data_IF_917092278827
#
_entry.id   IF_917092278827
#
_cell.length_a   1.000
_cell.length_b   1.000
_cell.length_c   1.000
_cell.angle_alpha   90.00
_cell.angle_beta   90.00
_cell.angle_gamma   90.00
#
_symmetry.space_group_name_H-M   'P 1'
#
loop_
_entity.id
_entity.type
_entity.pdbx_description
1 polymer ?
#
# COMPACT_ATOMS: atom_id res chain seq x y z
N UNK A 1 -15.96 18.85 -0.62
CA UNK A 1 -16.34 17.45 -1.76
C UNK A 1 -16.34 17.69 -3.14
N UNK A 2 -15.38 17.11 -4.19
CA UNK A 2 -15.09 17.83 -5.51
C UNK A 2 -16.73 17.69 -6.28
N UNK A 3 -17.61 19.10 -6.51
CA UNK A 3 -18.31 19.48 -7.49
C UNK A 3 -18.82 17.85 -8.41
N UNK A 4 -17.49 17.85 -9.10
CA UNK A 4 -17.62 17.11 -10.31
C UNK A 4 -18.43 15.11 -10.02
N UNK A 5 -17.70 15.13 -8.85
CA UNK A 5 -18.41 13.52 -8.22
C UNK A 5 -19.94 13.66 -8.34
N UNK A 6 -20.21 15.08 -7.25
CA UNK A 6 -21.64 14.95 -7.30
C UNK A 6 -22.49 15.25 -8.48
N UNK A 7 -22.24 15.76 -9.36
CA UNK A 7 -22.52 16.38 -11.04
C UNK A 7 -22.60 14.94 -11.66
N UNK A 8 -21.55 14.06 -11.63
CA UNK A 8 -21.85 12.92 -12.13
C UNK A 8 -22.65 11.53 -11.60
N UNK A 9 -22.46 11.70 -10.14
CA UNK A 9 -23.64 10.81 -9.69
C UNK A 9 -24.84 11.61 -9.73
N UNK A 10 -25.37 12.85 -10.03
CA UNK A 10 -27.16 12.96 -9.69
C UNK A 10 -27.22 12.45 -11.48
N UNK A 11 -26.50 12.43 -12.69
CA UNK A 11 -26.93 12.08 -13.50
C UNK A 11 -26.93 10.15 -13.48
N UNK A 12 -26.32 9.56 -12.95
CA UNK A 12 -25.97 8.27 -12.93
C UNK A 12 -27.76 7.58 -12.50
N UNK A 13 -27.52 6.11 -12.86
CA UNK A 13 -29.05 5.30 -12.14
C UNK A 13 -28.02 4.14 -11.92
N UNK A 14 -28.54 3.98 -10.15
CA UNK A 14 -27.72 2.71 -9.71
C UNK A 14 -28.60 1.79 -10.47
N UNK A 15 -27.70 0.21 -10.75
CA UNK A 15 -27.63 -0.57 -11.38
C UNK A 15 -28.33 -1.64 -10.24
N UNK A 16 -28.13 -1.43 -8.74
CA UNK A 16 -28.77 -2.60 -7.76
C UNK A 16 -28.80 -1.51 -6.65
N UNK A 17 -29.24 -2.54 -5.89
CA UNK A 17 -29.11 -1.74 -4.25
C UNK A 17 -27.53 -1.47 -3.90
N UNK A 18 -27.06 -0.39 -3.14
CA UNK A 18 -25.74 -0.07 -2.59
C UNK A 18 -25.43 -0.62 -1.42
N UNK A 19 -24.35 -1.46 -1.60
CA UNK A 19 -23.84 -2.58 -0.49
C UNK A 19 -22.56 -1.73 -0.11
N UNK A 20 -22.48 -1.69 1.53
CA UNK A 20 -20.90 -1.47 2.12
C UNK A 20 -20.12 -2.37 1.58
N UNK A 21 -18.96 -2.31 1.18
CA UNK A 21 -17.85 -2.92 1.72
C UNK A 21 -16.78 -2.43 2.70
N UNK A 22 -16.48 -3.46 3.56
CA UNK A 22 -16.06 -3.75 4.35
C UNK A 22 -14.98 -4.08 4.96
N UNK A 23 -13.52 -4.53 4.61
CA UNK A 23 -12.29 -5.24 4.83
C UNK A 23 -12.04 -4.96 6.30
N UNK A 24 -12.57 -5.75 7.22
CA UNK A 24 -12.09 -6.14 8.43
C UNK A 24 -11.08 -5.86 9.66
N UNK A 25 -9.53 -6.43 8.47
CA UNK A 25 -8.21 -6.12 8.88
C UNK A 25 -7.10 -6.46 7.54
N UNK A 26 -6.02 -5.70 7.44
CA UNK A 26 -5.19 -5.79 6.85
C UNK A 26 -3.75 -6.74 8.04
N UNK A 27 -3.62 -7.96 7.48
CA UNK A 27 -2.67 -8.70 8.21
C UNK A 27 -1.30 -9.23 7.80
N UNK A 28 -0.17 -8.80 7.91
CA UNK A 28 1.22 -9.14 7.82
C UNK A 28 1.38 -10.33 8.45
N UNK A 29 2.23 -11.58 7.73
CA UNK A 29 2.76 -12.66 8.55
C UNK A 29 4.34 -12.85 8.29
N UNK A 30 4.94 -12.48 9.71
CA UNK A 30 6.58 -11.96 9.52
C UNK A 30 6.94 -13.46 9.69
N UNK A 31 6.96 -14.57 8.67
CA UNK A 31 7.22 -15.76 8.27
C UNK A 31 8.58 -15.69 8.63
N UNK A 32 9.40 -14.80 7.84
CA UNK A 32 11.03 -14.70 7.93
C UNK A 32 11.75 -14.60 9.07
N UNK A 33 10.91 -14.27 10.64
CA UNK A 33 11.39 -14.20 11.74
C UNK A 33 10.94 -15.31 12.60
N UNK A 34 10.58 -16.79 11.97
CA UNK A 34 10.51 -17.60 12.34
C UNK A 34 11.74 -18.16 12.81
N UNK A 35 11.68 -19.08 14.20
CA UNK A 35 13.03 -19.62 14.52
C UNK A 35 12.50 -21.28 14.19
N UNK A 36 12.09 -21.26 13.77
CA UNK A 36 11.86 -22.88 13.45
C UNK A 36 11.37 -22.74 12.17
N UNK A 37 11.79 -23.70 10.56
CA UNK A 37 11.26 -23.65 9.78
C UNK A 37 10.54 -24.84 9.24
N UNK A 38 8.81 -25.02 8.74
CA UNK A 38 8.68 -25.86 8.35
C UNK A 38 9.13 -26.33 7.46
N UNK A 39 9.93 -27.63 7.02
CA UNK A 39 10.54 -28.43 5.64
C UNK A 39 9.78 -28.22 4.64
N UNK A 40 10.06 -27.93 3.28
CA UNK A 40 9.42 -28.68 2.50
C UNK A 40 7.97 -27.75 2.17
N UNK A 41 7.93 -26.93 2.67
CA UNK A 41 6.78 -26.10 2.71
C UNK A 41 7.05 -24.61 2.29
N UNK A 42 6.32 -23.84 1.13
CA UNK A 42 6.70 -22.27 1.08
C UNK A 42 5.49 -21.87 1.27
N UNK A 43 4.87 -20.71 2.15
CA UNK A 43 3.81 -19.68 1.89
C UNK A 43 4.18 -18.53 0.81
N UNK A 44 2.88 -17.97 0.33
CA UNK A 44 2.90 -17.18 -0.62
C UNK A 44 1.30 -16.51 -0.88
N UNK A 45 1.19 -15.52 -1.74
CA UNK A 45 -0.12 -14.78 -1.23
C UNK A 45 -0.65 -14.01 -0.20
N UNK A 46 -1.83 -13.97 -0.19
CA UNK A 46 -2.89 -13.24 0.96
C UNK A 46 -2.71 -14.39 2.39
N UNK A 47 -2.25 -15.50 2.30
CA UNK A 47 -1.63 -15.64 3.67
C UNK A 47 -0.04 -15.56 4.26
N UNK A 48 0.76 -14.90 3.52
CA UNK A 48 1.48 -14.07 3.44
C UNK A 48 1.28 -12.40 4.14
N UNK A 49 1.11 -12.10 2.98
CA UNK A 49 0.23 -10.54 3.38
C UNK A 49 -1.27 -10.36 2.47
N UNK A 50 -1.89 -9.91 3.54
CA UNK A 50 -3.59 -9.34 3.15
C UNK A 50 -3.68 -8.18 3.15
N UNK A 51 -3.96 -7.43 2.49
CA UNK A 51 -3.68 -6.25 1.94
C UNK A 51 -4.96 -5.36 1.96
N UNK A 52 -5.31 -4.56 2.88
CA UNK A 52 -6.45 -3.23 2.01
C UNK A 52 -6.33 -2.97 0.32
N UNK A 53 -7.75 -3.23 0.11
CA UNK A 53 -7.55 -3.39 -1.48
C UNK A 53 -7.91 -1.90 -2.08
N UNK A 54 -7.28 -0.23 -1.24
CA UNK A 54 -7.87 0.68 -1.47
C UNK A 54 -6.86 1.39 -2.42
N UNK A 55 -5.22 0.20 -2.48
CA UNK A 55 -4.69 0.59 -3.48
C UNK A 55 -4.35 -0.75 -4.60
N UNK A 56 -5.11 -1.79 -4.27
CA UNK A 56 -5.35 -2.67 -5.73
C UNK A 56 -3.90 -3.47 -5.39
N UNK A 57 -2.97 -3.28 -3.77
CA UNK A 57 -1.78 -3.78 -4.46
C UNK A 57 -1.70 -5.90 -4.76
N UNK A 58 -2.54 -6.68 -3.43
CA UNK A 58 -2.52 -7.65 -3.37
C UNK A 58 -2.31 -8.64 -4.45
N UNK A 59 -2.94 -8.71 -5.50
CA UNK A 59 -2.22 -9.32 -6.82
C UNK A 59 -1.27 -9.25 -7.65
N UNK A 60 -0.83 -7.49 -7.80
CA UNK A 60 0.35 -7.43 -8.08
C UNK A 60 1.48 -8.25 -7.24
N UNK A 61 1.15 -7.92 -5.28
CA UNK A 61 2.40 -8.69 -4.76
C UNK A 61 2.37 -10.25 -4.84
N UNK A 62 1.18 -10.61 -5.10
CA UNK A 62 1.62 -12.34 -5.01
C UNK A 62 1.98 -12.75 -6.33
N UNK A 63 1.76 -11.77 -7.22
CA UNK A 63 2.42 -12.14 -8.63
C UNK A 63 3.79 -11.82 -8.56
N UNK A 64 4.55 -11.16 -7.93
CA UNK A 64 5.72 -10.54 -7.59
C UNK A 64 6.45 -11.83 -6.60
N UNK A 65 5.79 -12.42 -5.76
CA UNK A 65 6.21 -13.47 -5.22
C UNK A 65 6.40 -15.04 -5.48
N UNK A 66 5.64 -14.44 -6.73
CA UNK A 66 5.62 -15.90 -7.44
C UNK A 66 6.70 -15.95 -8.80
N UNK A 67 7.16 -14.94 -8.93
CA UNK A 67 8.35 -14.36 -9.80
C UNK A 67 9.36 -14.56 -9.06
N UNK A 68 9.68 -14.14 -7.75
CA UNK A 68 10.99 -14.81 -7.07
C UNK A 68 10.80 -15.80 -6.69
N UNK A 69 9.63 -16.63 -6.28
CA UNK A 69 10.05 -18.05 -6.38
C UNK A 69 10.67 -18.55 -7.60
N UNK A 70 10.24 -18.32 -8.60
CA UNK A 70 10.31 -19.06 -9.95
C UNK A 70 12.06 -18.67 -9.95
N UNK A 71 12.55 -16.93 -9.65
CA UNK A 71 14.18 -16.71 -9.91
C UNK A 71 15.08 -17.86 -8.88
N UNK A 72 14.56 -17.61 -8.12
CA UNK A 72 15.14 -18.79 -6.78
C UNK A 72 15.13 -20.22 -7.22
N UNK A 73 14.00 -20.66 -7.94
CA UNK A 73 13.94 -22.09 -8.32
C UNK A 73 15.21 -22.07 -9.56
N UNK A 74 14.90 -21.66 -10.24
CA UNK A 74 15.80 -21.43 -11.64
C UNK A 74 18.01 -21.46 -11.06
N UNK A 75 17.37 -20.87 -9.89
CA UNK A 75 19.14 -20.59 -9.45
C UNK A 75 19.39 -21.73 -8.30
N UNK A 76 18.71 -22.51 -7.52
CA UNK A 76 18.62 -23.44 -6.57
C UNK A 76 18.09 -24.49 -7.20
N UNK A 77 17.28 -24.61 -7.88
CA UNK A 77 16.95 -25.76 -8.59
C UNK A 77 15.21 -26.30 -7.41
N UNK A 78 14.94 -27.24 -6.94
CA UNK A 78 13.47 -27.33 -6.33
C UNK A 78 13.62 -27.26 -4.48
N UNK A 79 14.86 -27.55 -4.36
CA UNK A 79 15.76 -26.93 -3.20
C UNK A 79 15.41 -25.80 -2.44
N UNK A 80 15.08 -24.71 -2.99
CA UNK A 80 14.68 -23.64 -2.03
C UNK A 80 14.40 -24.05 -0.76
N UNK A 81 15.18 -23.44 0.36
CA UNK A 81 15.19 -23.00 1.84
C UNK A 81 13.90 -22.16 2.13
N UNK A 82 12.95 -22.50 2.74
CA UNK A 82 12.20 -21.56 3.23
C UNK A 82 12.40 -20.24 3.65
N UNK A 83 13.19 -20.14 4.21
CA UNK A 83 14.12 -19.03 5.04
C UNK A 83 14.53 -18.06 3.83
N UNK A 84 15.15 -19.08 2.84
CA UNK A 84 15.23 -17.73 1.43
C UNK A 84 14.43 -17.35 0.76
N UNK A 85 13.23 -18.09 0.47
CA UNK A 85 12.42 -17.51 -0.36
C UNK A 85 11.43 -16.47 0.88
N UNK A 86 11.18 -17.00 1.78
CA UNK A 86 10.45 -16.10 2.91
C UNK A 86 11.32 -15.09 3.53
N UNK A 87 12.43 -15.04 3.21
CA UNK A 87 13.59 -13.37 3.55
C UNK A 87 13.50 -12.48 2.15
N UNK A 88 13.21 -13.36 0.97
CA UNK A 88 12.86 -12.44 -0.18
C UNK A 88 11.96 -11.61 -0.55
N UNK A 89 10.47 -12.71 -0.09
CA UNK A 89 9.40 -12.05 -0.23
C UNK A 89 9.52 -10.83 0.88
N UNK A 90 9.88 -10.86 2.20
CA UNK A 90 9.58 -10.33 2.92
C UNK A 90 10.67 -9.13 3.27
N UNK A 91 11.59 -9.19 2.40
CA UNK A 91 12.02 -7.63 1.76
C UNK A 91 11.53 -7.27 0.47
N UNK A 92 10.57 -7.91 0.05
CA UNK A 92 9.99 -6.60 -1.59
C UNK A 92 8.25 -6.66 -0.59
N UNK A 93 7.67 -7.13 0.30
CA UNK A 93 6.52 -6.44 0.85
C UNK A 93 6.88 -5.65 1.85
N UNK A 94 8.02 -5.42 2.08
CA UNK A 94 8.51 -3.95 3.18
C UNK A 94 7.87 -2.93 2.82
N UNK A 95 7.85 -2.83 1.75
CA UNK A 95 7.96 -1.42 0.57
C UNK A 95 6.56 -1.07 0.64
N UNK A 96 5.03 -2.46 -0.39
CA UNK A 96 4.17 -2.04 -0.66
C UNK A 96 3.71 -2.07 0.83
N UNK A 97 3.66 -2.91 2.05
CA UNK A 97 3.41 -3.16 3.56
C UNK A 97 3.20 -1.28 3.91
N UNK A 98 4.92 -0.67 4.00
CA UNK A 98 4.85 0.60 4.39
C UNK A 98 3.63 1.61 4.21
N UNK A 99 3.49 1.55 2.71
CA UNK A 99 2.58 2.39 1.88
C UNK A 99 0.98 2.24 2.40
N UNK A 100 1.01 0.77 2.37
CA UNK A 100 -0.44 0.25 2.89
C UNK A 100 -0.84 0.65 3.93
N UNK A 101 -0.04 0.50 5.31
CA UNK A 101 -0.13 1.23 6.56
C UNK A 101 0.06 2.88 7.15
N UNK A 102 0.39 3.41 6.44
CA UNK A 102 0.62 4.81 6.04
C UNK A 102 -0.52 5.19 6.18
N UNK A 103 -1.53 5.42 5.30
CA UNK A 103 -2.46 5.47 4.94
C UNK A 103 -3.27 5.41 6.35
N UNK A 104 -3.18 3.92 6.81
CA UNK A 104 -4.14 2.92 7.64
C UNK A 104 -3.71 4.57 9.19
N UNK A 105 -2.70 4.79 8.94
CA UNK A 105 -2.15 6.00 10.67
C UNK A 105 -2.97 7.24 9.94
N UNK A 106 -3.43 7.66 8.76
CA UNK A 106 -4.85 8.97 8.78
C UNK A 106 -6.02 8.39 9.78
N UNK A 107 -6.43 7.53 10.06
CA UNK A 107 -7.23 7.17 10.65
C UNK A 107 -7.16 6.94 12.60
N UNK A 108 -7.54 7.96 13.04
CA UNK A 108 -6.82 7.75 14.51
C UNK A 108 -7.64 6.84 15.79
N UNK A 109 -8.44 6.24 14.96
CA UNK A 109 -8.55 4.52 15.50
C UNK A 109 -7.60 3.32 14.98
N UNK A 110 -6.64 3.70 14.17
CA UNK A 110 -5.73 2.72 14.22
C UNK A 110 -4.58 2.33 15.11
N UNK A 111 -5.02 1.22 16.07
CA UNK A 111 -3.91 0.52 17.11
C UNK A 111 -2.96 -0.15 16.34
N UNK A 112 -1.19 0.54 16.92
CA UNK A 112 -0.16 -0.30 16.70
C UNK A 112 0.98 0.65 16.65
N UNK A 113 2.02 -0.14 16.70
CA UNK A 113 3.25 0.43 16.27
C UNK A 113 3.63 1.65 15.30
N UNK A 114 3.55 3.35 15.69
CA UNK A 114 3.81 4.05 15.33
C UNK A 114 5.36 3.99 14.88
N UNK A 115 6.05 4.20 13.49
CA UNK A 115 7.58 4.16 13.45
C UNK A 115 7.52 5.46 13.02
N UNK A 116 8.73 5.52 13.76
CA UNK A 116 9.57 6.91 13.19
C UNK A 116 9.71 7.61 12.43
N UNK A 117 9.21 8.92 11.86
CA UNK A 117 8.95 9.65 10.95
C UNK A 117 7.19 9.11 10.21
N UNK A 118 6.45 8.54 11.04
CA UNK A 118 5.28 8.10 9.88
C UNK A 118 4.36 9.48 10.14
N UNK A 119 4.76 10.69 10.50
CA UNK A 119 3.87 11.49 11.16
C UNK A 119 4.02 12.75 9.34
N UNK A 120 6.28 12.76 8.88
CA UNK A 120 6.85 12.81 7.97
C UNK A 120 6.19 12.54 6.80
N UNK A 121 6.26 11.26 6.72
CA UNK A 121 5.66 10.61 5.42
C UNK A 121 3.95 10.52 5.41
N UNK A 122 3.26 10.79 6.42
CA UNK A 122 1.84 11.24 6.42
C UNK A 122 1.56 13.00 5.80
N UNK A 123 2.51 14.19 6.06
CA UNK A 123 2.75 14.89 5.56
C UNK A 123 2.81 15.33 4.09
N UNK A 124 3.81 14.41 3.95
CA UNK A 124 4.39 13.79 2.65
C UNK A 124 3.71 13.38 1.82
N UNK A 125 2.44 12.48 2.18
CA UNK A 125 2.00 11.76 1.19
C UNK A 125 0.70 12.92 1.02
N UNK A 126 0.10 13.26 2.00
CA UNK A 126 -0.98 14.49 1.54
C UNK A 126 -0.95 15.20 0.88
N UNK A 127 0.45 15.88 0.69
CA UNK A 127 1.23 16.72 -0.15
C UNK A 127 1.31 16.55 -1.09
N UNK A 128 1.71 15.44 -1.37
CA UNK A 128 2.19 14.71 -2.65
C UNK A 128 0.41 14.47 -3.80
N UNK A 129 -0.32 13.93 -2.59
CA UNK A 129 -1.79 13.85 -3.13
C UNK A 129 -2.24 15.24 -3.62
N UNK A 130 -2.40 16.01 -2.74
CA UNK A 130 -2.61 17.41 -3.41
C UNK A 130 -2.28 17.91 -4.91
N UNK A 131 -1.03 17.83 -4.63
CA UNK A 131 -0.57 18.31 -6.19
C UNK A 131 -0.28 17.18 -7.18
N UNK A 132 -0.26 16.34 -6.93
CA UNK A 132 -0.37 15.46 -7.71
C UNK A 132 -1.74 15.61 -9.32
N UNK A 133 -2.97 15.69 -8.20
CA UNK A 133 -3.96 16.54 -8.93
C UNK A 133 -3.66 17.32 -10.06
N UNK A 134 -2.63 18.45 -9.88
CA UNK A 134 -2.25 19.66 -10.86
C UNK A 134 -1.10 18.74 -11.60
N UNK A 135 -0.19 18.09 -10.87
CA UNK A 135 0.92 17.93 -12.33
C UNK A 135 1.52 16.34 -12.45
N UNK A 136 1.00 16.40 -13.98
CA UNK A 136 1.04 14.80 -14.50
C UNK A 136 2.01 14.29 -14.16
N UNK A 137 3.68 14.80 -13.96
CA UNK A 137 4.57 14.38 -13.77
C UNK A 137 4.58 13.65 -12.30
N UNK A 138 3.76 14.20 -11.07
CA UNK A 138 3.81 13.76 -9.90
C UNK A 138 3.00 12.91 -9.94
N UNK A 139 1.93 13.32 -10.64
CA UNK A 139 0.81 11.83 -10.80
C UNK A 139 1.28 10.43 -11.71
N UNK A 140 2.61 10.79 -12.48
CA UNK A 140 3.30 9.67 -13.12
C UNK A 140 3.95 8.37 -12.18
N UNK A 141 4.74 9.78 -11.34
CA UNK A 141 5.42 9.21 -10.12
C UNK A 141 5.35 8.85 -9.42
N UNK A 142 3.37 9.40 -8.65
CA UNK A 142 2.98 8.66 -7.58
C UNK A 142 2.17 6.84 -8.05
N UNK A 143 1.77 6.74 -9.11
CA UNK A 143 1.71 5.88 -10.01
C UNK A 143 2.70 4.31 -10.08
N UNK A 144 3.79 5.09 -10.52
CA UNK A 144 4.67 4.00 -10.77
C UNK A 144 4.87 3.38 -9.70
N UNK A 145 5.02 4.22 -7.99
CA UNK A 145 5.13 3.21 -6.61
C UNK A 145 3.62 2.71 -6.72
N UNK A 146 2.70 3.20 -6.89
CA UNK A 146 1.30 2.60 -6.71
C UNK A 146 1.54 0.86 -7.33
N UNK A 147 1.96 0.73 -8.42
CA UNK A 147 2.24 -0.17 -9.42
C UNK A 147 3.17 -0.68 -8.84
N UNK A 148 3.94 -0.53 -8.23
CA UNK A 148 5.29 -1.67 -7.85
C UNK A 148 5.98 -1.65 -9.09
N UNK A 149 6.29 -0.75 -9.77
CA UNK A 149 7.05 -0.25 -10.80
C UNK A 149 8.15 0.40 -10.47
N UNK A 150 8.36 1.08 -9.50
CA UNK A 150 9.24 1.90 -9.10
C UNK A 150 9.67 1.61 -7.23
N UNK A 151 10.19 1.89 -6.93
CA UNK A 151 10.12 1.44 -5.19
C UNK A 151 9.79 3.22 -4.68
N UNK A 152 9.07 3.10 -3.70
CA UNK A 152 8.68 4.36 -2.64
C UNK A 152 9.85 5.42 -2.16
N UNK A 153 10.95 5.37 -2.47
CA UNK A 153 12.44 5.76 -2.03
C UNK A 153 12.21 6.68 -3.78
N UNK A 154 11.99 6.59 -4.84
CA UNK A 154 11.98 7.28 -6.43
C UNK A 154 11.10 8.52 -6.42
N UNK A 155 10.29 8.89 -4.97
CA UNK A 155 9.25 9.97 -4.81
C UNK A 155 10.15 11.05 -3.99
N UNK A 156 11.04 10.72 -3.59
CA UNK A 156 12.23 11.24 -2.87
C UNK A 156 13.84 12.45 -3.54
N UNK A 157 13.44 12.24 -5.41
CA UNK A 157 14.34 12.39 -6.78
C UNK A 157 13.98 13.77 -6.21
N UNK A 158 15.52 14.84 -6.46
CA UNK A 158 15.52 15.81 -5.90
C UNK A 158 14.65 17.06 -6.98
N UNK A 159 14.00 16.76 -8.29
CA UNK A 159 13.00 16.84 -9.03
C UNK A 159 11.80 17.27 -8.47
N UNK A 160 10.95 15.83 -7.91
CA UNK A 160 9.92 16.16 -7.53
C UNK A 160 9.66 16.56 -6.54
N UNK A 161 10.86 16.16 -4.86
CA UNK A 161 10.64 17.36 -3.96
C UNK A 161 11.05 18.79 -4.59
N UNK A 162 11.21 19.33 -5.86
CA UNK A 162 11.43 20.47 -5.91
C UNK A 162 10.06 21.02 -6.27
N UNK A 163 9.38 19.90 -7.06
CA UNK A 163 8.06 20.33 -7.43
C UNK A 163 7.00 20.29 -6.30
N UNK A 164 6.84 19.34 -5.06
CA UNK A 164 6.11 19.24 -4.19
C UNK A 164 6.59 20.06 -2.79
N UNK A 165 7.87 20.94 -3.46
CA UNK A 165 7.86 22.09 -2.12
C UNK A 165 7.09 23.91 -3.06
N UNK A 166 7.81 23.38 -4.50
CA UNK A 166 7.75 24.97 -5.12
C UNK A 166 5.96 24.97 -5.80
N UNK A 167 5.59 23.66 -6.48
CA UNK A 167 4.74 23.54 -7.44
C UNK A 167 3.44 24.62 -6.57
N UNK A 168 2.70 25.17 -7.26
CA UNK A 168 1.87 26.20 -6.52
C UNK A 168 0.73 25.75 -5.94
N UNK A 169 0.43 27.12 -5.01
CA UNK A 169 -0.55 27.66 -4.02
C UNK A 169 -1.44 26.75 -4.78
N UNK A 170 -2.58 25.58 -4.45
CA UNK A 170 -3.68 24.88 -5.25
C UNK A 170 -4.35 24.65 -3.53
N UNK A 171 -5.57 24.70 -3.80
CA UNK A 171 -6.81 24.44 -2.67
C UNK A 171 -7.22 23.20 -1.80
N UNK A 172 -7.22 23.43 -0.47
CA UNK A 172 -8.23 22.32 0.55
C UNK A 172 -7.80 21.35 0.69
N UNK A 173 -7.06 20.80 1.07
CA UNK A 173 -6.96 19.78 1.87
C UNK A 173 -7.88 18.23 1.92
N UNK A 174 -7.79 17.12 1.70
CA UNK A 174 -9.08 16.50 1.47
C UNK A 174 -9.42 16.10 2.75
N UNK A 175 -10.90 16.60 3.05
CA UNK A 175 -11.85 15.72 4.15
C UNK A 175 -11.65 14.29 4.39
N UNK A 176 -10.83 14.55 5.26
CA UNK A 176 -11.03 13.07 5.87
C UNK A 176 -12.63 12.32 6.01
N UNK A 177 -12.93 11.61 5.41
CA UNK A 177 -14.34 11.15 5.22
C UNK A 177 -14.80 10.11 6.62
N UNK A 178 -15.78 10.41 7.13
CA UNK A 178 -15.60 10.18 8.76
C UNK A 178 -15.95 8.47 8.64
N UNK A 179 -14.83 7.35 9.27
CA UNK A 179 -15.29 5.82 9.02
C UNK A 179 -15.93 5.63 10.38
N UNK A 180 -16.88 4.67 9.68
CA UNK A 180 -17.56 3.89 10.85
C UNK A 180 -16.90 3.14 11.56
N UNK A 181 -17.04 2.65 12.88
CA UNK A 181 -16.21 1.94 13.78
C UNK A 181 -15.44 0.82 13.77
N UNK A 182 -14.43 0.35 13.10
CA UNK A 182 -13.60 -0.77 12.98
C UNK A 182 -13.66 -1.59 14.59
N UNK A 183 -13.99 -2.51 14.85
CA UNK A 183 -13.99 -3.34 15.76
C UNK A 183 -12.68 -3.96 16.38
N UNK A 184 -11.85 -3.70 17.41
CA UNK A 184 -10.81 -4.27 17.67
C UNK A 184 -11.00 -5.14 18.05
N UNK A 185 -9.95 -5.85 18.11
CA UNK A 185 -9.23 -7.25 18.69
C UNK A 185 -7.35 -7.06 19.06
N UNK A 186 -7.02 -6.85 20.17
CA UNK A 186 -6.39 -8.00 21.05
C UNK A 186 -6.15 -9.25 20.88
N UNK A 187 -4.85 -9.65 21.30
CA UNK A 187 -3.68 -9.84 20.93
C UNK A 187 -3.38 -10.34 19.66
#
# INVERSE_FOLDING_TARGET
>A
ASTDIHRLLARAKPLGKIRRFSFPRQIRQRYEKLRRYPERYLILGDAVCSFDPVFGQGMSVASSEAVILRDLVDKYGTDVRFKTYQSAIGKFIDDPWQMATTEAYNWPETTGWKPAGAKFLQAFTARLHEKAAEDPELYGAFLDVVHLDQKPTSLFKPKLLRKLMFGGRGTEAPVAGKALPAKTAEP
#
